data_IF_616546904950
#
_entry.id   IF_616546904950
#
_cell.length_a   1.000
_cell.length_b   1.000
_cell.length_c   1.000
_cell.angle_alpha   90.00
_cell.angle_beta   90.00
_cell.angle_gamma   90.00
#
_symmetry.space_group_name_H-M   'P 1'
#
loop_
_entity.id
_entity.type
_entity.pdbx_description
1 polymer ?
#
# COMPACT_ATOMS: atom_id res chain seq x y z
N UNK A 1 10.93 -20.97 26.94
CA UNK A 1 10.69 -20.96 25.98
C UNK A 1 12.00 -19.82 25.51
N UNK A 2 13.27 -20.16 25.46
CA UNK A 2 14.17 -19.69 25.24
C UNK A 2 14.33 -18.58 23.48
N UNK A 3 14.28 -17.44 24.07
CA UNK A 3 14.45 -16.63 22.43
C UNK A 3 15.29 -16.74 21.54
N UNK A 4 15.23 -17.26 20.61
CA UNK A 4 16.43 -17.43 19.44
C UNK A 4 17.27 -16.70 19.08
N UNK A 5 18.42 -16.57 19.60
CA UNK A 5 19.91 -15.82 19.68
C UNK A 5 19.63 -14.98 18.25
N UNK A 6 19.32 -15.76 17.09
CA UNK A 6 19.68 -15.22 15.01
C UNK A 6 17.93 -14.11 15.55
N UNK A 7 17.26 -14.04 15.90
CA UNK A 7 15.80 -13.31 15.99
C UNK A 7 16.06 -12.53 16.40
N UNK A 8 16.94 -11.99 18.08
CA UNK A 8 17.42 -10.88 18.88
C UNK A 8 18.55 -9.81 17.82
N UNK A 9 19.22 -10.72 17.49
CA UNK A 9 20.38 -9.95 16.91
C UNK A 9 19.69 -9.00 15.74
N UNK A 10 18.79 -9.87 15.27
CA UNK A 10 18.08 -8.97 13.89
C UNK A 10 17.35 -8.27 14.25
N UNK A 11 16.51 -8.46 15.38
CA UNK A 11 15.48 -7.18 16.02
C UNK A 11 16.45 -6.27 16.74
N UNK A 12 17.61 -6.61 16.88
CA UNK A 12 18.64 -5.38 17.68
C UNK A 12 19.03 -4.24 16.16
N UNK A 13 19.11 -5.09 15.36
CA UNK A 13 19.29 -4.34 14.12
C UNK A 13 18.82 -3.58 13.56
N UNK A 14 17.53 -4.41 13.16
CA UNK A 14 16.44 -3.36 13.00
C UNK A 14 16.11 -2.23 13.54
N UNK A 15 16.04 -2.03 15.29
CA UNK A 15 16.14 -1.09 15.85
C UNK A 15 16.78 0.04 16.15
N UNK A 16 18.60 -0.33 15.88
CA UNK A 16 18.92 0.22 15.47
C UNK A 16 18.81 1.06 14.23
N UNK A 17 18.42 0.36 13.21
CA UNK A 17 18.69 1.17 11.88
C UNK A 17 17.04 1.99 11.76
N UNK A 18 15.93 1.92 12.10
CA UNK A 18 14.86 2.63 12.94
C UNK A 18 15.20 3.57 13.77
N UNK A 19 15.35 3.57 14.90
CA UNK A 19 16.41 4.97 15.66
C UNK A 19 16.82 5.63 15.27
N UNK A 20 18.02 5.22 13.91
CA UNK A 20 19.40 6.01 13.05
C UNK A 20 18.72 6.82 11.92
N UNK A 21 17.48 6.08 12.01
CA UNK A 21 16.68 7.23 10.59
C UNK A 21 16.02 7.84 10.88
N UNK A 22 15.74 7.99 12.24
CA UNK A 22 14.47 8.88 12.57
C UNK A 22 12.95 8.66 12.66
N UNK A 23 12.97 6.88 12.74
CA UNK A 23 11.32 6.38 11.93
C UNK A 23 10.85 6.45 13.28
N UNK A 24 9.26 6.17 13.14
CA UNK A 24 8.24 6.53 14.49
C UNK A 24 8.15 4.59 14.08
N UNK A 25 7.88 4.12 15.66
CA UNK A 25 7.51 2.61 15.40
C UNK A 25 6.32 3.00 15.69
N UNK A 26 5.30 2.49 14.95
CA UNK A 26 3.66 2.03 15.61
C UNK A 26 3.38 0.89 16.25
N UNK A 27 4.10 -0.11 15.84
CA UNK A 27 3.62 -1.24 16.71
C UNK A 27 5.07 -2.98 16.83
N UNK A 28 4.73 -3.42 17.39
CA UNK A 28 5.85 -4.82 17.68
C UNK A 28 5.04 -5.59 17.17
N UNK A 29 5.83 -6.60 16.41
CA UNK A 29 5.00 -7.58 15.49
C UNK A 29 5.76 -8.88 16.22
N UNK A 30 4.79 -9.59 16.74
CA UNK A 30 4.93 -11.33 16.98
C UNK A 30 4.37 -11.91 16.79
N UNK A 31 4.03 -12.79 15.61
CA UNK A 31 3.54 -13.51 14.86
C UNK A 31 4.12 -14.70 14.38
N UNK A 32 3.18 -15.73 13.40
CA UNK A 32 4.15 -16.42 12.79
C UNK A 32 3.76 -16.31 11.08
N UNK A 33 4.94 -16.56 10.11
CA UNK A 33 5.03 -16.34 8.60
C UNK A 33 4.18 -17.65 7.97
N UNK A 34 3.87 -17.49 6.53
CA UNK A 34 3.02 -18.11 5.97
C UNK A 34 3.54 -20.06 6.15
N UNK A 35 4.43 -20.34 6.60
CA UNK A 35 5.26 -21.43 7.10
C UNK A 35 4.82 -21.96 8.70
N UNK A 36 3.84 -21.05 9.68
CA UNK A 36 3.87 -21.41 10.44
C UNK A 36 5.11 -21.18 11.29
N UNK A 37 6.27 -20.28 11.35
CA UNK A 37 7.67 -20.29 11.85
C UNK A 37 7.27 -18.92 12.27
N UNK A 38 7.75 -18.69 13.70
CA UNK A 38 7.71 -17.61 14.43
C UNK A 38 8.36 -16.36 13.53
N UNK A 39 7.88 -15.00 13.62
CA UNK A 39 8.28 -13.85 13.40
C UNK A 39 8.31 -12.95 14.76
N UNK A 40 9.36 -12.05 14.79
CA UNK A 40 9.72 -11.00 15.16
C UNK A 40 9.94 -9.81 14.67
N UNK A 41 9.17 -8.48 14.61
CA UNK A 41 9.54 -7.39 14.22
C UNK A 41 9.18 -5.78 14.66
N UNK A 42 8.99 -5.17 13.91
CA UNK A 42 8.43 -4.02 13.94
C UNK A 42 7.83 -2.75 12.65
N UNK A 43 6.44 -2.11 13.19
CA UNK A 43 5.44 -1.54 12.52
C UNK A 43 6.12 -0.34 12.40
N UNK A 44 7.00 0.66 11.07
CA UNK A 44 7.35 1.95 11.51
C UNK A 44 6.70 2.47 9.93
N UNK A 45 7.22 3.71 10.41
CA UNK A 45 6.59 4.48 8.88
C UNK A 45 7.61 5.19 8.21
N UNK A 46 7.71 5.51 7.11
CA UNK A 46 8.80 6.00 6.18
C UNK A 46 8.05 7.23 5.24
N UNK A 47 8.25 8.30 5.99
CA UNK A 47 7.07 9.26 5.46
C UNK A 47 5.66 9.19 5.59
N UNK A 48 4.85 9.31 5.03
CA UNK A 48 3.49 8.86 5.33
C UNK A 48 3.09 7.33 5.16
N UNK A 49 4.15 6.45 4.89
CA UNK A 49 3.35 5.46 4.62
C UNK A 49 4.34 4.11 5.60
N UNK A 50 3.38 3.35 6.14
CA UNK A 50 3.49 2.39 6.77
C UNK A 50 4.21 0.73 6.38
N UNK A 51 5.61 0.69 6.57
CA UNK A 51 6.83 -0.38 6.56
C UNK A 51 6.52 -1.79 7.81
N UNK A 52 6.84 -3.18 7.35
CA UNK A 52 6.84 -3.73 8.49
C UNK A 52 8.36 -4.09 8.16
N UNK A 53 9.09 -4.62 9.23
CA UNK A 53 11.00 -4.92 9.34
C UNK A 53 10.46 -6.15 10.19
N UNK A 54 10.82 -7.48 9.82
CA UNK A 54 10.91 -8.72 10.69
C UNK A 54 12.22 -9.28 10.48
N UNK A 55 12.39 -10.35 11.00
CA UNK A 55 13.28 -11.19 11.70
C UNK A 55 12.54 -12.73 12.04
N UNK A 56 13.32 -13.71 11.35
CA UNK A 56 12.33 -14.84 11.79
C UNK A 56 13.99 -15.93 12.27
N UNK A 57 13.79 -17.07 12.52
CA UNK A 57 14.15 -17.83 13.48
C UNK A 57 15.39 -18.69 12.03
N UNK A 58 16.45 -18.87 12.72
CA UNK A 58 17.68 -19.39 11.92
C UNK A 58 17.85 -18.66 10.77
N UNK A 59 17.38 -17.27 10.60
CA UNK A 59 17.78 -16.59 8.86
C UNK A 59 18.67 -15.61 9.31
N UNK A 60 19.85 -15.56 8.31
CA UNK A 60 20.88 -14.46 7.98
C UNK A 60 20.48 -13.28 7.60
N UNK A 61 19.24 -13.12 7.53
CA UNK A 61 18.96 -11.78 7.38
C UNK A 61 17.24 -11.46 7.97
N UNK A 62 16.94 -9.86 7.99
CA UNK A 62 15.74 -9.71 7.57
C UNK A 62 14.82 -9.37 6.78
N UNK A 63 13.53 -9.05 6.91
CA UNK A 63 12.87 -8.47 5.60
C UNK A 63 12.21 -7.47 5.89
N UNK A 64 12.67 -6.37 5.02
CA UNK A 64 11.97 -5.02 5.16
C UNK A 64 10.43 -5.06 4.01
N UNK A 65 9.34 -4.84 4.56
CA UNK A 65 7.91 -5.36 3.72
C UNK A 65 6.81 -3.76 3.60
N UNK A 66 6.37 -4.00 2.56
CA UNK A 66 5.34 -3.21 2.34
C UNK A 66 4.07 -4.04 1.44
N UNK A 67 3.01 -3.39 2.38
CA UNK A 67 1.80 -3.82 2.13
C UNK A 67 0.73 -3.12 1.34
N UNK A 68 -0.20 -3.52 0.68
CA UNK A 68 -0.92 -2.63 0.15
C UNK A 68 -2.29 -3.24 -0.05
N UNK A 69 -3.14 -3.04 0.35
CA UNK A 69 -5.09 -3.64 0.08
C UNK A 69 -5.54 -2.45 -0.13
N UNK A 70 -6.41 -2.55 -1.38
CA UNK A 70 -7.15 -1.55 -2.14
C UNK A 70 -8.16 -1.50 -1.08
N UNK A 71 -8.54 -2.31 0.00
CA UNK A 71 -10.25 -2.51 0.68
C UNK A 71 -9.66 -1.16 1.25
N UNK A 72 -8.74 -0.56 1.96
CA UNK A 72 -8.68 0.31 2.94
C UNK A 72 -9.38 1.77 2.54
N UNK A 73 -8.53 1.90 0.69
CA UNK A 73 -9.05 3.15 0.34
C UNK A 73 -10.11 3.38 -0.26
N UNK A 74 -11.18 1.64 -0.80
CA UNK A 74 -12.65 1.65 -0.50
C UNK A 74 -13.31 1.79 0.32
N UNK A 75 -12.77 1.48 1.94
CA UNK A 75 -13.54 2.14 3.06
C UNK A 75 -13.90 3.48 3.18
N UNK A 76 -12.26 4.08 2.99
CA UNK A 76 -12.13 5.41 3.60
C UNK A 76 -13.04 6.12 2.51
N UNK A 77 -13.07 5.82 1.14
CA UNK A 77 -13.97 6.76 0.16
C UNK A 77 -15.45 6.32 0.48
N UNK A 78 -15.85 5.43 0.53
CA UNK A 78 -17.44 4.54 1.22
C UNK A 78 -17.60 5.68 2.35
N UNK A 79 -17.67 5.75 2.84
CA UNK A 79 -17.46 6.40 4.53
C UNK A 79 -17.41 8.02 4.19
N UNK A 80 -16.40 7.90 3.56
CA UNK A 80 -16.35 9.65 3.10
C UNK A 80 -17.47 10.12 2.42
N UNK A 81 -17.90 9.65 1.44
CA UNK A 81 -18.86 9.85 0.47
C UNK A 81 -20.52 9.69 1.62
N UNK A 82 -20.69 8.51 2.41
CA UNK A 82 -21.38 8.73 3.63
C UNK A 82 -21.74 9.88 4.15
N UNK A 83 -20.29 10.36 4.77
CA UNK A 83 -20.34 11.70 5.64
C UNK A 83 -20.60 13.05 4.55
N UNK A 84 -20.20 13.01 3.35
CA UNK A 84 -20.64 14.29 2.56
C UNK A 84 -22.07 13.77 2.13
N UNK A 85 -22.78 13.06 1.70
CA UNK A 85 -24.41 13.09 1.85
C UNK A 85 -25.49 13.14 3.10
N UNK A 86 -24.43 13.52 4.02
CA UNK A 86 -25.23 13.34 5.08
C UNK A 86 -25.34 14.86 6.05
N UNK A 87 -24.02 16.01 5.09
CA UNK A 87 -23.37 16.82 5.50
C UNK A 87 -24.75 18.03 4.82
N UNK A 88 -25.39 18.86 5.55
CA UNK A 88 -26.31 19.85 5.34
C UNK A 88 -25.78 20.51 4.16
N UNK A 89 -26.60 20.80 2.84
CA UNK A 89 -26.28 21.69 1.93
C UNK A 89 -26.06 22.78 2.53
N UNK A 90 -24.58 23.54 2.77
CA UNK A 90 -24.98 24.64 2.90
C UNK A 90 -22.94 25.43 2.56
N UNK A 91 -22.67 26.43 1.94
CA UNK A 91 -22.32 27.61 1.57
C UNK A 91 -21.03 27.23 1.82
N UNK A 92 -20.13 27.79 0.70
CA UNK A 92 -19.33 28.31 0.25
C UNK A 92 -17.98 28.28 1.23
N UNK A 93 -17.75 26.91 2.00
CA UNK A 93 -16.42 26.44 2.53
C UNK A 93 -16.04 25.08 2.23
N UNK A 94 -14.66 25.06 2.35
CA UNK A 94 -13.90 23.55 1.99
C UNK A 94 -15.02 22.74 3.51
N UNK A 95 -15.61 21.29 3.17
CA UNK A 95 -15.61 20.62 3.95
C UNK A 95 -14.63 19.75 4.12
N UNK A 96 -13.45 19.82 5.72
CA UNK A 96 -12.92 19.40 5.98
C UNK A 96 -13.60 17.50 6.48
N UNK A 97 -13.68 16.50 5.80
CA UNK A 97 -14.20 15.48 6.54
C UNK A 97 -13.35 14.55 7.10
N UNK A 98 -13.46 14.43 8.05
CA UNK A 98 -12.64 13.37 8.88
C UNK A 98 -13.19 12.23 8.94
N UNK A 99 -12.65 11.26 8.42
CA UNK A 99 -12.76 9.59 8.35
C UNK A 99 -12.39 8.81 9.51
N UNK A 100 -12.87 8.41 10.43
CA UNK A 100 -12.12 7.28 11.32
C UNK A 100 -12.99 5.77 10.50
N UNK A 101 -12.18 4.82 10.30
CA UNK A 101 -12.38 3.37 9.50
C UNK A 101 -12.80 2.40 11.44
N UNK A 102 -13.25 1.34 10.83
CA UNK A 102 -13.91 0.58 11.93
C UNK A 102 -13.88 -0.73 11.09
N UNK A 103 -13.78 -1.99 11.94
CA UNK A 103 -13.80 -3.04 11.14
C UNK A 103 -14.73 -3.58 10.46
N UNK A 104 -15.83 -2.91 11.03
CA UNK A 104 -17.22 -3.26 9.82
C UNK A 104 -17.12 -2.66 8.58
N UNK A 105 -16.59 -1.79 8.31
CA UNK A 105 -16.36 -0.67 7.04
C UNK A 105 -15.33 -1.21 6.41
N UNK A 106 -14.14 -2.06 6.90
CA UNK A 106 -13.43 -2.73 6.16
C UNK A 106 -14.13 -4.12 5.90
N UNK A 107 -15.06 -5.19 6.37
CA UNK A 107 -15.63 -5.79 5.85
C UNK A 107 -16.26 -5.52 4.67
N UNK A 108 -17.42 -4.89 4.56
CA UNK A 108 -18.20 -4.27 3.71
C UNK A 108 -17.41 -3.82 2.45
N UNK A 109 -16.31 -2.98 2.47
CA UNK A 109 -15.43 -3.00 1.60
C UNK A 109 -14.80 -4.17 0.45
N UNK A 110 -14.43 -5.13 1.72
CA UNK A 110 -14.13 -6.04 1.21
C UNK A 110 -15.20 -7.55 0.54
N UNK A 111 -16.12 -6.71 1.09
CA UNK A 111 -17.33 -7.80 0.21
C UNK A 111 -17.64 -6.79 -0.89
N UNK A 112 -17.43 -5.64 -1.22
CA UNK A 112 -17.41 -4.66 -2.26
C UNK A 112 -16.32 -4.61 -3.14
N UNK A 113 -15.32 -5.19 -2.90
CA UNK A 113 -14.25 -5.30 -3.64
C UNK A 113 -14.66 -7.01 -4.11
N UNK A 114 -15.02 -7.83 -3.42
CA UNK A 114 -15.15 -9.46 -3.55
C UNK A 114 -15.87 -9.39 -4.77
N UNK A 115 -17.14 -8.95 -4.77
CA UNK A 115 -18.38 -8.23 -5.31
C UNK A 115 -17.96 -7.60 -7.30
N UNK A 116 -17.03 -6.82 -7.05
CA UNK A 116 -17.13 -6.11 -8.30
C UNK A 116 -15.89 -7.14 -8.74
N UNK A 117 -14.92 -7.51 -8.04
CA UNK A 117 -14.07 -9.05 -8.73
C UNK A 117 -14.92 -9.52 -9.74
N UNK A 118 -16.07 -10.52 -8.40
CA UNK A 118 -17.23 -11.75 -9.25
C UNK A 118 -17.90 -11.16 -10.54
N UNK A 119 -18.24 -9.78 -10.31
CA UNK A 119 -18.73 -9.28 -11.78
C UNK A 119 -17.92 -8.94 -13.19
N UNK A 120 -16.71 -8.92 -13.32
CA UNK A 120 -15.86 -8.78 -13.92
C UNK A 120 -15.54 -9.79 -14.70
N UNK A 121 -15.02 -9.65 -16.37
CA UNK A 121 -15.23 -11.47 -16.71
C UNK A 121 -13.78 -11.42 -16.75
N UNK A 122 -13.57 -13.11 -16.59
CA UNK A 122 -11.89 -13.66 -16.23
C UNK A 122 -10.98 -12.87 -17.18
N UNK A 123 -10.77 -12.66 -18.11
CA UNK A 123 -10.31 -12.08 -19.18
C UNK A 123 -9.51 -10.51 -18.42
N UNK A 124 -10.47 -9.90 -18.21
CA UNK A 124 -10.23 -8.33 -17.78
C UNK A 124 -9.40 -8.60 -16.28
N UNK A 125 -9.62 -9.86 -15.64
CA UNK A 125 -9.29 -10.19 -14.29
C UNK A 125 -7.77 -10.43 -14.43
N UNK A 126 -7.64 -11.42 -15.53
CA UNK A 126 -6.59 -11.83 -15.82
C UNK A 126 -5.41 -10.81 -16.46
N UNK A 127 -6.09 -9.67 -17.46
CA UNK A 127 -5.14 -8.72 -17.88
C UNK A 127 -4.71 -7.99 -16.81
N UNK A 128 -5.35 -7.27 -15.33
CA UNK A 128 -5.38 -7.00 -14.86
C UNK A 128 -4.02 -7.10 -13.65
N UNK A 129 -4.19 -8.86 -13.36
CA UNK A 129 -3.25 -9.67 -13.15
C UNK A 129 -1.81 -9.36 -13.63
N UNK A 130 -1.75 -9.56 -15.18
CA UNK A 130 -0.78 -9.65 -15.91
C UNK A 130 0.34 -8.55 -15.55
N UNK A 131 -0.65 -7.38 -15.70
CA UNK A 131 0.07 -5.85 -15.83
C UNK A 131 0.58 -5.47 -14.00
N UNK A 132 -0.51 -5.58 -12.92
CA UNK A 132 0.16 -5.84 -11.67
C UNK A 132 1.51 -6.58 -12.06
N UNK A 133 1.84 -7.51 -12.20
CA UNK A 133 2.90 -8.46 -12.38
C UNK A 133 4.38 -7.86 -12.81
N UNK A 134 3.56 -7.19 -14.40
CA UNK A 134 4.89 -6.40 -14.83
C UNK A 134 5.13 -4.82 -14.04
N UNK A 135 4.67 -4.43 -13.28
CA UNK A 135 4.94 -3.14 -12.75
C UNK A 135 5.17 -4.06 -11.07
N UNK A 136 5.20 -4.61 -10.52
CA UNK A 136 6.00 -5.15 -9.54
C UNK A 136 7.47 -6.32 -9.72
N UNK A 137 7.76 -6.64 -10.99
CA UNK A 137 9.03 -7.39 -11.47
C UNK A 137 9.84 -6.34 -10.94
N UNK A 138 10.58 -6.62 -10.04
CA UNK A 138 11.69 -5.75 -9.67
C UNK A 138 13.11 -6.56 -9.46
N UNK A 139 14.27 -6.61 -9.96
CA UNK A 139 15.56 -7.47 -9.69
C UNK A 139 15.61 -7.39 -8.19
N UNK A 140 15.48 -6.57 -7.23
CA UNK A 140 16.03 -6.40 -5.91
C UNK A 140 14.61 -6.59 -4.91
N UNK A 141 13.23 -6.66 -5.06
CA UNK A 141 12.29 -7.01 -4.45
C UNK A 141 11.36 -8.47 -5.00
N UNK A 142 11.17 -9.09 -4.16
CA UNK A 142 9.89 -10.44 -4.06
C UNK A 142 8.67 -9.45 -4.22
N UNK A 143 7.65 -9.86 -4.90
CA UNK A 143 6.47 -10.21 -4.75
C UNK A 143 5.56 -10.60 -4.73
N UNK A 144 4.41 -10.58 -3.95
CA UNK A 144 2.93 -11.59 -4.29
C UNK A 144 1.88 -10.64 -4.20
N UNK A 145 1.20 -10.80 -5.09
CA UNK A 145 -0.35 -10.21 -4.94
C UNK A 145 -1.73 -11.22 -4.38
N UNK A 146 -2.42 -10.81 -3.49
CA UNK A 146 -3.08 -10.77 -2.85
C UNK A 146 -4.88 -10.91 -3.79
N UNK A 147 -5.33 -11.89 -3.76
CA UNK A 147 -6.24 -12.49 -4.85
C UNK A 147 -7.11 -13.18 -3.79
N UNK A 148 -7.76 -12.98 -2.63
CA UNK A 148 -8.24 -13.57 -1.68
C UNK A 148 -10.00 -13.35 -2.25
N UNK A 149 -9.88 -12.32 -2.94
CA UNK A 149 -11.43 -11.70 -3.13
C UNK A 149 -11.86 -11.57 -4.43
N UNK A 150 -11.48 -12.86 -5.00
CA UNK A 150 -12.16 -13.12 -6.37
C UNK A 150 -10.91 -12.22 -7.45
N UNK A 151 -10.31 -11.85 -7.52
CA UNK A 151 -9.53 -11.08 -8.13
C UNK A 151 -8.26 -10.21 -7.27
N UNK A 152 -7.13 -10.05 -7.51
CA UNK A 152 -6.30 -9.55 -7.57
C UNK A 152 -6.57 -8.29 -6.67
N UNK A 153 -6.60 -7.37 -5.72
CA UNK A 153 -6.97 -6.33 -5.14
C UNK A 153 -5.91 -5.79 -4.05
N UNK A 154 -4.68 -5.92 -3.66
CA UNK A 154 -3.56 -6.18 -3.39
C UNK A 154 -2.36 -6.79 -3.39
N UNK A 155 -1.03 -6.22 -3.01
CA UNK A 155 0.23 -6.91 -3.26
C UNK A 155 0.74 -6.87 -1.96
N UNK A 156 2.02 -7.11 -2.00
CA UNK A 156 3.13 -7.10 -0.83
C UNK A 156 4.54 -7.16 -1.23
N UNK A 157 5.03 -6.38 -1.29
CA UNK A 157 6.66 -6.21 -1.98
C UNK A 157 7.49 -6.39 -0.60
N UNK A 158 8.95 -7.17 -0.56
CA UNK A 158 9.52 -7.45 0.01
C UNK A 158 11.30 -7.29 -0.67
N UNK A 159 11.73 -6.74 0.74
CA UNK A 159 13.69 -6.99 -0.20
C UNK A 159 14.01 -7.57 1.54
N UNK A 160 14.89 -8.37 1.38
CA UNK A 160 16.11 -8.92 2.19
C UNK A 160 17.27 -8.43 2.47
N UNK A 161 17.77 -8.02 2.89
CA UNK A 161 19.14 -7.20 4.37
C UNK A 161 19.88 -8.13 5.11
N UNK A 162 20.73 -8.42 4.52
CA UNK A 162 21.57 -9.42 5.01
C UNK A 162 22.65 -8.92 6.12
N UNK A 163 21.84 -8.78 7.47
CA UNK A 163 22.63 -7.63 8.44
C UNK A 163 24.08 -8.49 8.77
N UNK A 164 24.35 -9.49 8.58
CA UNK A 164 25.69 -10.22 9.28
C UNK A 164 26.52 -10.14 8.13
N UNK A 165 26.39 -9.40 6.93
CA UNK A 165 27.52 -8.90 5.86
C UNK A 165 28.19 -7.63 6.10
N UNK A 166 29.58 -7.88 6.20
CA UNK A 166 30.33 -6.91 6.39
C UNK A 166 30.43 -5.60 5.61
N UNK A 167 28.96 -4.58 5.94
CA UNK A 167 29.01 -3.29 4.73
C UNK A 167 27.47 -2.75 4.99
N UNK A 168 26.69 -3.93 5.93
CA UNK A 168 25.14 -3.28 6.07
C UNK A 168 25.52 -1.72 6.75
N UNK A 169 24.51 -0.86 6.25
CA UNK A 169 24.27 0.46 7.17
C UNK A 169 23.14 1.22 7.03
N UNK A 170 22.79 1.43 8.08
CA UNK A 170 21.64 2.35 8.23
C UNK A 170 21.02 3.15 6.56
N UNK A 171 21.99 3.54 6.09
CA UNK A 171 21.87 4.10 4.64
C UNK A 171 21.34 2.88 3.51
N UNK A 172 21.09 1.64 3.53
CA UNK A 172 20.92 0.61 2.92
C UNK A 172 19.80 -0.17 3.42
N UNK A 173 19.28 0.22 4.79
CA UNK A 173 17.94 0.38 5.19
C UNK A 173 17.25 1.42 4.20
N UNK A 174 17.66 2.29 4.50
CA UNK A 174 16.85 3.43 4.19
C UNK A 174 16.64 3.19 2.64
N UNK A 175 17.38 3.08 1.85
CA UNK A 175 17.55 2.79 0.69
C UNK A 175 16.46 1.45 0.35
N UNK A 176 16.71 0.84 0.95
CA UNK A 176 15.62 -0.47 1.00
C UNK A 176 13.84 -0.03 1.19
N UNK A 177 14.33 1.25 2.24
CA UNK A 177 12.73 1.32 2.36
C UNK A 177 12.03 2.40 1.15
N UNK A 178 13.18 3.38 1.02
CA UNK A 178 12.76 4.00 -0.26
C UNK A 178 12.35 3.25 -2.02
N UNK A 179 13.10 2.06 -2.05
CA UNK A 179 12.95 1.26 -2.51
C UNK A 179 11.68 0.50 -3.18
N UNK A 180 11.09 0.42 -1.70
CA UNK A 180 9.57 -0.51 -1.55
C UNK A 180 8.33 0.24 -1.98
N UNK A 181 9.12 1.83 -1.37
CA UNK A 181 8.06 2.45 -1.85
C UNK A 181 7.97 3.37 -3.10
N UNK A 182 8.98 3.93 -3.56
CA UNK A 182 9.22 4.11 -4.87
C UNK A 182 8.35 2.98 -6.21
N UNK A 183 8.23 1.69 -6.01
CA UNK A 183 7.96 0.59 -6.57
C UNK A 183 6.18 0.43 -6.10
N UNK A 184 5.74 0.80 -5.15
CA UNK A 184 4.41 0.10 -4.76
C UNK A 184 3.63 1.61 -5.47
N UNK A 185 4.14 2.68 -5.87
CA UNK A 185 3.08 3.75 -5.97
C UNK A 185 2.51 3.34 -7.22
N UNK A 186 3.21 3.09 -8.55
CA UNK A 186 2.20 2.97 -9.71
C UNK A 186 1.35 1.73 -9.97
N UNK A 187 1.92 0.33 -9.00
CA UNK A 187 1.01 -0.73 -8.78
C UNK A 187 -0.61 -0.20 -7.81
N UNK A 188 -0.11 0.67 -7.04
CA UNK A 188 -1.79 1.05 -5.99
C UNK A 188 -2.46 2.38 -7.19
N UNK A 189 -1.66 3.12 -7.90
CA UNK A 189 -2.57 4.09 -8.66
C UNK A 189 -3.31 3.22 -9.76
N UNK A 190 -2.78 2.15 -10.03
CA UNK A 190 -3.25 1.48 -10.90
C UNK A 190 -4.77 0.06 -10.54
N UNK A 191 -4.57 -0.06 -9.34
CA UNK A 191 -5.09 -0.62 -8.49
C UNK A 191 -6.40 0.28 -8.07
N UNK A 192 -6.13 1.39 -7.35
CA UNK A 192 -7.11 2.70 -7.20
C UNK A 192 -8.20 3.02 -8.32
N UNK A 193 -7.33 2.54 -9.75
CA UNK A 193 -8.36 3.09 -10.83
C UNK A 193 -8.95 1.83 -11.12
N UNK A 194 -8.78 0.60 -11.08
CA UNK A 194 -9.54 -0.13 -11.11
C UNK A 194 -10.69 -0.14 -10.33
N UNK A 195 -10.94 0.44 -9.27
CA UNK A 195 -11.75 -0.17 -8.19
C UNK A 195 -12.88 1.59 -7.98
N UNK A 196 -12.33 1.93 -9.13
CA UNK A 196 -13.26 3.51 -9.57
C UNK A 196 -12.95 4.63 -7.94
N UNK A 197 -12.03 4.46 -6.90
CA UNK A 197 -11.57 5.28 -5.87
C UNK A 197 -11.60 6.90 -6.49
N UNK A 198 -12.81 7.41 -7.34
CA UNK A 198 -12.10 8.70 -6.76
C UNK A 198 -12.89 9.49 -6.31
N UNK A 199 -12.46 10.24 -4.81
CA UNK A 199 -12.94 11.63 -4.51
C UNK A 199 -12.91 12.25 -5.02
N UNK A 200 -14.54 12.66 -6.02
CA UNK A 200 -14.72 13.60 -6.42
C UNK A 200 -15.35 14.63 -5.20
N UNK A 201 -14.75 16.04 -5.19
CA UNK A 201 -15.25 17.12 -4.38
C UNK A 201 -16.23 16.95 -4.54
N UNK A 202 -17.50 17.33 -3.34
CA UNK A 202 -18.52 17.58 -3.73
C UNK A 202 -18.55 19.09 -4.66
N UNK A 203 -18.77 18.90 -5.66
CA UNK A 203 -18.88 20.15 -6.50
C UNK A 203 -19.04 19.83 -8.23
N UNK A 204 -17.86 18.67 -8.67
CA UNK A 204 -17.37 18.21 -10.01
C UNK A 204 -18.49 18.23 -10.94
N UNK A 205 -20.38 18.98 -10.92
CA UNK A 205 -21.34 19.06 -12.10
C UNK A 205 -20.71 19.29 -12.91
N UNK A 206 -21.32 18.38 -14.04
CA UNK A 206 -21.06 18.49 -15.60
C UNK A 206 -21.04 19.94 -16.27
N UNK A 207 -20.02 20.41 -16.40
CA UNK A 207 -20.45 21.50 -17.19
C UNK A 207 -19.84 21.16 -18.36
N UNK A 208 -21.28 21.07 -19.55
CA UNK A 208 -21.26 20.73 -20.47
C UNK A 208 -20.57 21.73 -21.63
N UNK A 209 -19.12 20.44 -22.10
CA UNK A 209 -18.37 21.23 -23.07
C UNK A 209 -18.80 21.76 -24.29
N UNK A 210 -19.20 22.88 -24.29
CA UNK A 210 -19.69 23.23 -26.18
C UNK A 210 -18.16 23.76 -26.25
N UNK A 211 -17.73 22.78 -27.13
CA UNK A 211 -16.31 23.20 -27.68
C UNK A 211 -16.27 24.47 -28.53
N UNK A 212 -14.74 25.46 -28.40
CA UNK A 212 -14.69 25.72 -29.29
C UNK A 212 -13.88 25.44 -30.30
N UNK A 213 -14.42 25.61 -31.83
CA UNK A 213 -13.67 25.13 -32.87
C UNK A 213 -12.24 25.78 -33.17
N UNK A 214 -11.13 24.84 -33.78
CA UNK A 214 -10.10 25.62 -34.25
C UNK A 214 -10.07 26.28 -35.07
N UNK A 215 -9.21 27.17 -35.32
CA UNK A 215 -8.55 27.34 -36.31
C UNK A 215 -6.92 27.70 -36.20
N UNK A 216 -6.16 26.59 -36.66
CA UNK A 216 -5.08 27.25 -37.53
C UNK A 216 -3.74 28.16 -37.67
N UNK A 217 -2.40 27.53 -37.20
CA UNK A 217 -1.53 28.15 -37.82
C UNK A 217 -0.90 29.62 -37.92
N UNK A 218 0.32 29.42 -36.74
CA UNK A 218 1.68 29.86 -37.67
C UNK A 218 2.05 30.15 -36.53
N UNK A 219 3.60 29.61 -37.18
CA UNK A 219 4.90 29.49 -36.28
C UNK A 219 5.42 30.94 -36.30
N UNK A 220 6.22 30.91 -35.28
CA UNK A 220 7.08 32.04 -35.17
C UNK A 220 8.61 31.53 -34.60
N UNK A 221 9.88 32.23 -35.59
CA UNK A 221 11.51 31.87 -35.49
C UNK A 221 11.53 32.28 -34.22
#
# INVERSE_FOLDING_TARGET
>A
MGDDPDIEAGLAAIADFIDRSERTVIDEINTTNDEGTPVKGYAFTHGDDQLFAYSTAGSHFFTVQYEYDVTEQVAFADKAQQKLNKAPETVDGEIEVNVDLDENDLQRAQQKVAAINGDRNPETLEKARSKLVEMLTHPDCAFKLNQRLNGPHGFKLQKKLFVYESGVRASDFDAACQTLVSLSMVPQNFLQSIYDIQIEPPGSGTEESTGPQVPGSRGFQ
#
